data_IF_067830815282
#
_entry.id   IF_067830815282
#
_cell.length_a   1.000
_cell.length_b   1.000
_cell.length_c   1.000
_cell.angle_alpha   90.00
_cell.angle_beta   90.00
_cell.angle_gamma   90.00
#
_symmetry.space_group_name_H-M   'P 1'
#
loop_
_entity.id
_entity.type
_entity.pdbx_description
1 polymer ?
#
# COMPACT_ATOMS: atom_id res chain seq x y z
N UNK A 1 -15.90 -5.28 13.97
CA UNK A 1 -16.14 -6.33 13.20
C UNK A 1 -16.40 -5.79 11.77
N UNK A 2 -15.44 -6.58 10.70
CA UNK A 2 -15.90 -5.99 9.69
C UNK A 2 -16.74 -6.85 8.55
N UNK A 3 -16.92 -6.65 7.20
CA UNK A 3 -18.08 -7.20 6.96
C UNK A 3 -17.59 -7.67 5.62
N UNK A 4 -17.43 -9.06 5.49
CA UNK A 4 -16.44 -9.32 4.06
C UNK A 4 -17.78 -9.53 3.02
N UNK A 5 -17.56 -8.94 1.73
CA UNK A 5 -18.11 -8.63 0.94
C UNK A 5 -17.49 -9.31 -0.63
N UNK A 6 -17.52 -10.21 -1.59
CA UNK A 6 -17.08 -10.15 -2.86
C UNK A 6 -17.80 -9.38 -4.04
N UNK A 7 -17.41 -8.37 -4.43
CA UNK A 7 -17.80 -7.40 -5.62
C UNK A 7 -17.40 -7.41 -6.92
N UNK A 8 -18.61 -8.31 -7.77
CA UNK A 8 -18.17 -7.94 -9.11
C UNK A 8 -18.39 -7.20 -9.46
N UNK A 9 -16.94 -6.40 -10.52
CA UNK A 9 -17.27 -5.56 -11.61
C UNK A 9 -16.85 -6.01 -13.18
N UNK A 10 -18.00 -5.39 -13.46
CA UNK A 10 -18.06 -5.30 -15.19
C UNK A 10 -16.63 -5.24 -15.39
N UNK A 11 -15.72 -6.21 -16.49
CA UNK A 11 -14.79 -6.23 -17.21
C UNK A 11 -13.44 -6.03 -16.17
N UNK A 12 -13.87 -6.51 -14.91
CA UNK A 12 -12.62 -6.14 -13.74
C UNK A 12 -12.69 -7.55 -13.29
N UNK A 13 -11.67 -7.98 -12.71
CA UNK A 13 -11.32 -8.83 -11.67
C UNK A 13 -12.43 -8.51 -10.61
N UNK A 14 -13.19 -9.44 -9.55
CA UNK A 14 -14.11 -9.38 -8.49
C UNK A 14 -12.98 -9.31 -7.10
N UNK A 15 -13.44 -7.76 -6.49
CA UNK A 15 -12.30 -7.70 -5.47
C UNK A 15 -13.23 -7.84 -4.02
N UNK A 16 -12.58 -8.45 -3.08
CA UNK A 16 -12.95 -8.66 -1.53
C UNK A 16 -12.66 -7.61 -1.03
N UNK A 17 -13.95 -7.04 -0.54
CA UNK A 17 -14.46 -6.12 0.03
C UNK A 17 -14.82 -5.83 1.36
N UNK A 18 -14.03 -5.25 2.69
CA UNK A 18 -14.33 -5.10 3.99
C UNK A 18 -14.52 -4.16 4.63
N UNK A 19 -16.16 -4.12 4.41
CA UNK A 19 -17.11 -2.71 5.19
C UNK A 19 -16.94 -2.64 7.05
N UNK A 20 -16.14 -1.58 7.51
CA UNK A 20 -16.64 -1.60 9.08
C UNK A 20 -18.11 -0.89 9.47
N UNK A 21 -17.77 -0.70 10.55
CA UNK A 21 -19.26 0.35 10.90
C UNK A 21 -19.42 2.03 10.93
N UNK A 22 -20.51 2.22 10.52
CA UNK A 22 -20.45 3.77 9.44
C UNK A 22 -20.85 4.77 10.91
N UNK A 23 -19.77 5.40 11.48
CA UNK A 23 -19.53 6.29 12.17
C UNK A 23 -18.49 7.67 11.71
N UNK A 24 -19.02 7.68 10.48
CA UNK A 24 -18.04 9.04 10.02
C UNK A 24 -17.92 9.47 8.86
N UNK A 25 -16.88 9.60 8.35
CA UNK A 25 -16.59 9.81 7.02
C UNK A 25 -16.53 8.63 6.48
N UNK A 26 -16.71 8.19 5.21
CA UNK A 26 -15.80 6.75 4.43
C UNK A 26 -14.37 7.09 4.26
N UNK A 27 -13.73 6.07 5.01
CA UNK A 27 -12.19 6.19 4.74
C UNK A 27 -12.11 4.53 3.51
N UNK A 28 -11.35 4.59 2.38
CA UNK A 28 -10.93 3.37 2.13
C UNK A 28 -9.42 3.36 2.77
N UNK A 29 -8.93 2.11 2.99
CA UNK A 29 -7.42 1.88 3.12
C UNK A 29 -7.32 0.57 2.22
N UNK A 30 -5.99 1.13 1.43
CA UNK A 30 -5.50 -0.28 0.02
C UNK A 30 -3.86 -0.11 1.14
N UNK A 31 -3.86 -2.07 1.04
CA UNK A 31 -2.91 -2.67 1.27
C UNK A 31 -1.80 -2.19 0.30
N UNK A 32 -0.06 -2.17 0.79
CA UNK A 32 0.86 -2.45 -0.17
C UNK A 32 1.05 -4.13 -0.66
N UNK A 33 2.10 -4.11 -1.94
CA UNK A 33 2.55 -5.37 -3.09
C UNK A 33 2.51 -6.41 -1.42
N UNK A 34 2.41 -7.67 -1.82
CA UNK A 34 2.48 -8.60 -0.70
C UNK A 34 1.91 -8.34 0.62
N UNK A 35 0.40 -7.78 0.97
CA UNK A 35 -0.14 -7.60 1.89
C UNK A 35 -1.91 -8.03 1.39
N UNK A 36 -2.69 -7.91 2.91
CA UNK A 36 -3.92 -7.94 2.61
C UNK A 36 -4.64 -6.88 3.37
N UNK A 37 -6.24 -6.48 3.04
CA UNK A 37 -7.34 -5.72 3.91
C UNK A 37 -6.86 -6.23 5.24
N UNK A 38 -6.40 -6.99 5.82
CA UNK A 38 -6.42 -7.24 7.68
C UNK A 38 -4.94 -6.12 7.77
N UNK A 39 -3.62 -6.02 6.82
CA UNK A 39 -2.86 -4.65 6.90
C UNK A 39 -3.41 -3.77 8.20
N UNK A 40 -4.58 -3.11 7.88
CA UNK A 40 -5.00 -2.06 8.18
C UNK A 40 -5.71 -2.18 9.36
N UNK A 41 -5.75 -3.83 10.36
CA UNK A 41 -6.87 -3.76 11.18
C UNK A 41 -6.04 -3.00 12.40
N UNK A 42 -5.09 -3.35 12.91
CA UNK A 42 -4.76 -1.88 14.11
C UNK A 42 -4.23 -0.72 13.99
N UNK A 43 -4.57 0.02 12.70
CA UNK A 43 -4.34 1.14 12.73
C UNK A 43 -6.03 1.47 12.92
N UNK A 44 -7.06 1.12 11.92
CA UNK A 44 -8.10 1.18 12.15
C UNK A 44 -8.58 0.92 13.96
N UNK A 45 -8.63 -0.01 13.88
CA UNK A 45 -8.60 -0.07 15.33
C UNK A 45 -8.68 1.03 16.87
N UNK A 46 -7.26 1.79 16.34
CA UNK A 46 -6.98 2.59 16.56
C UNK A 46 -7.40 4.12 16.34
N UNK A 47 -7.99 4.12 15.90
CA UNK A 47 -8.63 5.44 14.61
C UNK A 47 -10.05 5.88 15.65
N UNK A 48 -10.15 4.69 16.52
CA UNK A 48 -11.52 4.61 17.71
C UNK A 48 -12.65 5.18 16.57
N UNK A 49 -13.98 4.59 16.61
CA UNK A 49 -15.27 5.24 16.06
C UNK A 49 -15.25 5.97 15.60
N UNK A 50 -14.88 6.75 14.54
CA UNK A 50 -14.79 7.85 13.75
C UNK A 50 -14.88 8.39 12.65
N UNK A 51 -14.84 7.17 12.02
CA UNK A 51 -14.86 6.67 10.57
C UNK A 51 -15.65 5.68 10.00
N UNK A 52 -16.16 5.56 9.17
CA UNK A 52 -16.63 4.28 8.24
C UNK A 52 -15.70 3.87 6.97
N UNK A 53 -14.93 2.45 7.69
CA UNK A 53 -13.30 2.04 7.18
C UNK A 53 -13.77 1.25 6.46
N UNK A 54 -13.67 1.44 4.90
CA UNK A 54 -13.69 -0.04 3.92
C UNK A 54 -12.09 0.21 3.58
N UNK A 55 -11.81 -1.60 3.84
CA UNK A 55 -10.77 -2.18 2.99
C UNK A 55 -10.69 -3.21 1.79
N UNK A 56 -9.64 -3.14 1.33
CA UNK A 56 -10.04 -4.28 -0.05
C UNK A 56 -8.75 -5.20 0.08
N UNK A 57 -8.97 -6.91 -0.79
CA UNK A 57 -8.04 -6.57 -1.03
C UNK A 57 -7.52 -6.68 -2.62
N UNK A 58 -6.35 -6.21 -2.80
CA UNK A 58 -6.03 -5.51 -4.39
C UNK A 58 -6.60 -7.73 -5.12
N UNK A 59 -6.31 -7.03 -7.20
CA UNK A 59 -6.40 -8.41 -8.01
C UNK A 59 -5.28 -8.82 -7.25
N UNK A 60 -5.28 -10.05 -7.42
CA UNK A 60 -4.18 -10.86 -7.25
C UNK A 60 -3.90 -11.27 -6.24
N UNK A 61 -4.29 -10.63 -4.72
CA UNK A 61 -4.18 -10.79 -3.56
C UNK A 61 -5.14 -11.12 -2.80
N UNK A 62 -4.80 -11.86 -1.49
CA UNK A 62 -5.80 -12.37 -0.79
C UNK A 62 -6.93 -12.90 -0.84
N UNK A 63 -8.12 -12.76 -1.04
CA UNK A 63 -9.22 -13.18 -1.45
C UNK A 63 -10.14 -12.70 -2.60
N UNK A 64 -9.33 -11.70 -3.60
CA UNK A 64 -9.97 -11.39 -4.63
C UNK A 64 -9.30 -11.92 -5.30
N UNK A 65 -9.96 -11.94 -6.81
CA UNK A 65 -9.63 -12.39 -8.49
C UNK A 65 -8.28 -12.40 -8.30
N UNK A 66 -7.90 -13.19 -8.91
CA UNK A 66 -6.35 -13.32 -9.91
C UNK A 66 -7.12 -12.49 -11.61
N UNK A 67 -5.53 -11.56 -12.30
CA UNK A 67 -5.40 -11.24 -13.27
C UNK A 67 -4.53 -11.41 -14.03
N UNK A 68 -4.41 -10.89 -15.63
CA UNK A 68 -3.68 -10.88 -16.35
C UNK A 68 -2.42 -10.13 -16.32
N UNK A 69 -2.78 -8.89 -15.21
CA UNK A 69 -2.00 -8.04 -15.63
C UNK A 69 -1.95 -7.45 -14.17
N UNK A 70 -0.62 -6.51 -13.91
CA UNK A 70 -0.56 -6.19 -12.22
C UNK A 70 0.28 -4.84 -12.16
N UNK A 71 0.06 -3.95 -13.17
CA UNK A 71 0.62 -2.80 -13.40
C UNK A 71 -0.42 -1.39 -12.25
N UNK A 72 0.64 -0.38 -11.86
CA UNK A 72 -0.35 0.61 -10.93
C UNK A 72 -1.68 1.09 -11.88
N UNK A 73 -1.60 1.21 -12.93
CA UNK A 73 -2.72 1.69 -13.65
C UNK A 73 -4.01 0.36 -13.74
N UNK A 74 -3.50 -0.90 -13.83
CA UNK A 74 -4.79 -2.00 -13.58
C UNK A 74 -5.51 -1.83 -12.26
N UNK A 75 -4.64 -1.47 -11.10
CA UNK A 75 -4.92 -1.32 -9.59
C UNK A 75 -5.71 -0.15 -9.62
N UNK A 76 -5.40 0.83 -10.40
CA UNK A 76 -6.57 2.50 -10.01
C UNK A 76 -7.51 2.56 -10.96
N UNK A 77 -7.50 1.41 -12.32
CA UNK A 77 -8.57 0.95 -13.30
C UNK A 77 -9.84 0.14 -12.12
N UNK A 78 -9.29 -0.79 -11.55
CA UNK A 78 -9.79 -1.58 -10.36
C UNK A 78 -10.53 -0.47 -9.14
N UNK A 79 -10.16 0.21 -8.80
CA UNK A 79 -10.44 0.97 -7.84
C UNK A 79 -11.74 2.14 -8.06
N UNK A 80 -11.41 2.89 -9.39
CA UNK A 80 -12.15 3.59 -10.35
C UNK A 80 -13.59 3.05 -10.56
N UNK A 81 -13.46 2.03 -11.30
CA UNK A 81 -14.71 1.29 -10.90
C UNK A 81 -15.39 0.66 -10.08
N UNK A 82 -14.56 0.70 -9.05
CA UNK A 82 -15.22 0.00 -7.76
C UNK A 82 -15.89 1.19 -7.20
N UNK A 83 -15.69 2.34 -7.07
CA UNK A 83 -15.83 3.67 -6.10
C UNK A 83 -17.17 3.92 -5.88
N UNK A 84 -17.57 3.85 -7.28
CA UNK A 84 -19.30 4.18 -7.58
C UNK A 84 -20.60 2.59 -6.96
N UNK A 85 -19.82 1.58 -6.80
CA UNK A 85 -20.73 0.41 -5.97
C UNK A 85 -20.20 0.33 -4.27
N UNK A 86 -19.30 1.21 -3.89
CA UNK A 86 -19.21 1.65 -2.41
C UNK A 86 -19.12 2.64 -1.68
N UNK A 87 -19.28 3.77 -2.60
CA UNK A 87 -19.21 4.67 -1.72
C UNK A 87 -20.62 5.98 -2.62
N UNK A 88 -21.51 6.91 -2.32
CA UNK A 88 -22.08 7.98 -2.34
C UNK A 88 -21.64 9.22 -2.49
N UNK A 89 -20.79 9.49 -1.66
CA UNK A 89 -20.32 10.34 -1.39
C UNK A 89 -19.08 10.69 -1.94
N UNK A 90 -18.67 11.86 -1.57
CA UNK A 90 -16.54 12.08 -1.50
C UNK A 90 -16.05 11.38 -1.00
N UNK A 91 -14.87 10.71 -0.85
CA UNK A 91 -13.69 9.83 0.46
C UNK A 91 -12.97 10.20 0.43
N UNK A 92 -12.27 9.32 1.46
CA UNK A 92 -11.30 9.60 2.08
C UNK A 92 -10.06 8.24 1.25
N UNK A 93 -9.09 8.65 1.13
CA UNK A 93 -8.29 7.39 -0.09
C UNK A 93 -6.91 7.79 1.45
N UNK A 94 -6.75 6.42 1.88
CA UNK A 94 -5.11 5.75 2.96
C UNK A 94 -4.67 4.92 1.68
N UNK A 95 -3.78 4.79 1.22
CA UNK A 95 -2.79 4.10 0.53
C UNK A 95 -1.30 3.85 1.30
N UNK A 96 -0.76 2.88 1.37
CA UNK A 96 0.48 1.82 2.00
C UNK A 96 0.86 1.65 0.16
N UNK A 97 2.55 2.32 0.27
CA UNK A 97 3.31 1.84 -1.04
C UNK A 97 2.42 1.37 -2.68
N UNK A 98 2.36 0.78 -2.92
CA UNK A 98 1.17 0.47 -4.27
C UNK A 98 -0.04 0.88 -3.89
N UNK A 99 -0.56 0.77 -2.49
CA UNK A 99 -1.88 1.72 -2.31
C UNK A 99 -2.00 3.22 -2.15
N UNK A 100 -0.36 3.86 -2.02
CA UNK A 100 -0.82 5.00 -2.26
C UNK A 100 -0.37 6.09 -3.60
N UNK A 101 0.11 5.25 -4.70
CA UNK A 101 0.36 5.25 -5.56
C UNK A 101 -0.87 5.07 -6.77
N UNK A 102 -1.58 4.01 -6.30
CA UNK A 102 -3.04 3.93 -6.64
C UNK A 102 -3.84 5.16 -6.57
N UNK A 103 -4.13 5.14 -5.03
CA UNK A 103 -4.50 6.83 -4.40
C UNK A 103 -4.33 7.51 -4.82
N UNK A 104 -2.88 8.09 -5.19
CA UNK A 104 -2.49 8.96 -6.23
C UNK A 104 -2.73 9.06 -7.95
N UNK A 105 -3.00 7.90 -8.02
CA UNK A 105 -3.59 8.22 -9.71
C UNK A 105 -5.08 8.48 -9.88
N UNK A 106 -5.39 7.38 -8.93
CA UNK A 106 -7.42 7.90 -8.68
C UNK A 106 -7.30 8.78 -8.47
N UNK A 107 -6.66 9.63 -7.30
CA UNK A 107 -7.53 11.17 -7.00
C UNK A 107 -7.09 12.14 -8.30
N UNK A 108 -6.12 11.77 -9.31
CA UNK A 108 -5.67 12.53 -10.34
C UNK A 108 -7.06 12.74 -11.23
N UNK A 109 -7.47 11.66 -11.58
CA UNK A 109 -8.81 10.90 -12.86
C UNK A 109 -10.09 11.50 -11.81
N UNK A 110 -10.13 10.95 -10.60
CA UNK A 110 -11.06 11.48 -10.45
C UNK A 110 -11.36 12.68 -9.19
N UNK A 111 -11.35 13.87 -9.44
CA UNK A 111 -10.82 14.71 -8.06
C UNK A 111 -12.22 14.67 -7.42
N UNK A 112 -13.38 14.87 -8.36
CA UNK A 112 -14.75 15.44 -7.65
C UNK A 112 -15.24 14.21 -6.54
N UNK A 113 -14.38 12.93 -6.43
CA UNK A 113 -14.81 11.90 -5.48
C UNK A 113 -13.94 11.45 -4.60
N UNK A 114 -13.18 12.29 -4.25
CA UNK A 114 -11.85 12.13 -3.35
C UNK A 114 -12.25 13.78 -2.68
N UNK A 115 -12.08 13.54 -1.19
CA UNK A 115 -12.32 14.57 -0.63
C UNK A 115 -10.62 14.73 0.41
N UNK A 116 -10.43 13.92 0.31
CA UNK A 116 -8.11 13.51 0.56
C UNK A 116 -7.50 12.61 0.36
N UNK A 117 -6.51 12.56 0.26
CA UNK A 117 -5.36 11.36 0.58
C UNK A 117 -4.43 11.63 1.50
N UNK A 118 -3.89 10.17 1.81
CA UNK A 118 -3.48 9.62 3.04
C UNK A 118 -2.23 9.13 1.94
N UNK A 119 -0.81 9.42 1.74
CA UNK A 119 -0.12 8.25 1.07
C UNK A 119 1.14 8.19 1.68
N UNK A 120 1.27 6.75 2.47
CA UNK A 120 2.20 6.13 3.13
C UNK A 120 3.36 6.02 2.02
N UNK A 121 4.50 6.53 2.43
CA UNK A 121 5.67 6.44 1.83
C UNK A 121 5.57 5.43 0.19
N UNK A 122 5.05 6.34 -0.85
CA UNK A 122 5.10 5.67 -2.05
C UNK A 122 6.42 5.50 -2.43
N UNK A 123 6.74 4.35 -3.27
CA UNK A 123 8.03 3.88 -3.78
C UNK A 123 8.18 4.90 -5.09
N UNK A 124 9.11 5.71 -4.70
CA UNK A 124 9.96 6.91 -5.75
C UNK A 124 10.21 5.68 -7.32
N UNK A 125 9.80 6.72 -8.16
CA UNK A 125 10.43 5.59 -9.35
C UNK A 125 12.10 5.40 -9.25
N UNK A 126 12.87 6.36 -8.68
CA UNK A 126 14.30 6.00 -8.94
C UNK A 126 14.51 4.63 -7.92
N UNK A 127 13.79 5.07 -6.67
CA UNK A 127 13.57 3.82 -5.82
C UNK A 127 13.57 2.28 -6.59
N UNK A 128 12.55 2.65 -7.54
CA UNK A 128 11.66 1.38 -8.06
C UNK A 128 13.56 0.63 -9.41
N UNK A 129 13.63 1.62 -9.85
CA UNK A 129 14.97 1.63 -11.26
C UNK A 129 16.32 0.87 -10.32
N UNK A 130 16.38 1.12 -9.59
CA UNK A 130 17.54 0.80 -7.93
C UNK A 130 16.81 -1.10 -7.00
N UNK A 131 15.67 -0.88 -7.34
CA UNK A 131 14.90 -2.00 -6.49
C UNK A 131 15.43 -3.43 -6.77
N UNK A 132 16.47 -3.35 -7.55
CA UNK A 132 17.26 -4.82 -7.70
C UNK A 132 19.06 -4.69 -6.88
N UNK A 133 19.08 -3.89 -6.33
CA UNK A 133 20.27 -3.51 -5.20
C UNK A 133 19.89 -3.38 -3.85
N UNK A 134 18.16 -3.34 -3.59
CA UNK A 134 17.88 -3.09 -2.14
C UNK A 134 17.26 -4.89 -1.82
N UNK A 135 17.15 -4.83 -0.19
CA UNK A 135 16.53 -6.01 0.22
C UNK A 135 15.61 -6.21 -0.41
N UNK A 136 14.51 -5.25 -0.87
CA UNK A 136 13.44 -5.44 -1.43
C UNK A 136 13.37 -5.92 -2.73
N UNK A 137 14.33 -5.87 -3.90
CA UNK A 137 14.50 -6.70 -4.43
C UNK A 137 15.59 -8.00 -4.35
N UNK A 138 15.71 -8.18 -3.45
CA UNK A 138 15.88 -9.69 -2.69
C UNK A 138 14.40 -10.78 -2.16
N UNK A 139 13.61 -9.64 -1.61
CA UNK A 139 12.70 -10.14 -1.44
C UNK A 139 11.60 -10.34 -2.30
N UNK A 140 11.56 -9.77 -3.38
CA UNK A 140 10.66 -9.83 -4.24
C UNK A 140 11.02 -10.92 -5.45
N UNK A 141 12.01 -11.22 -5.30
CA UNK A 141 12.20 -12.60 -5.93
C UNK A 141 12.02 -13.69 -5.63
N UNK A 142 12.27 -13.67 -4.13
CA UNK A 142 11.71 -14.98 -3.40
C UNK A 142 10.22 -14.84 -3.55
N UNK A 143 9.16 -13.75 -3.38
CA UNK A 143 7.66 -13.96 -3.16
C UNK A 143 7.51 -14.51 -4.51
N UNK A 144 8.43 -14.36 -5.50
CA UNK A 144 7.53 -15.25 -6.69
C UNK A 144 7.76 -16.51 -6.87
N UNK A 145 8.51 -16.82 -6.21
CA UNK A 145 8.73 -18.58 -6.16
C UNK A 145 7.73 -19.02 -5.26
N UNK A 146 7.53 -17.58 -3.85
CA UNK A 146 6.81 -18.59 -2.38
C UNK A 146 4.93 -17.90 -3.08
N UNK A 147 5.03 -16.85 -3.90
CA UNK A 147 3.34 -16.64 -4.21
C UNK A 147 2.69 -18.08 -4.90
N UNK A 148 1.54 -17.87 -3.98
CA UNK A 148 0.27 -19.19 -4.32
C UNK A 148 0.83 -20.72 -3.85
N UNK A 149 1.94 -20.45 -3.27
CA UNK A 149 2.62 -22.03 -2.43
C UNK A 149 1.44 -22.94 -1.77
N UNK A 150 1.40 -24.26 -2.44
CA UNK A 150 1.44 -24.74 -1.43
C UNK A 150 1.39 -25.79 0.10
N UNK A 151 2.56 -25.10 0.07
CA UNK A 151 3.32 -25.34 1.21
C UNK A 151 2.81 -24.50 2.60
N UNK A 152 2.72 -25.35 3.37
CA UNK A 152 1.87 -24.89 5.39
C UNK A 152 2.50 -23.43 5.55
N UNK A 153 1.81 -22.65 5.71
CA UNK A 153 2.27 -21.06 6.57
C UNK A 153 3.93 -21.10 7.17
N UNK A 154 3.74 -22.10 8.33
CA UNK A 154 5.11 -22.32 8.65
C UNK A 154 6.21 -22.39 8.37
N UNK A 155 6.07 -23.24 7.03
CA UNK A 155 6.98 -23.61 6.09
C UNK A 155 7.76 -22.63 5.40
N UNK A 156 6.52 -21.91 4.54
CA UNK A 156 7.11 -20.47 3.86
C UNK A 156 7.78 -19.54 5.26
N UNK A 157 7.04 -19.43 6.33
CA UNK A 157 7.96 -18.36 7.23
C UNK A 157 9.12 -18.82 7.92
N UNK A 158 9.48 -19.98 7.84
CA UNK A 158 10.70 -20.78 8.14
C UNK A 158 11.75 -20.54 6.74
N UNK A 159 11.18 -20.43 5.65
CA UNK A 159 11.80 -20.16 4.47
C UNK A 159 12.17 -18.84 4.24
N UNK A 160 11.58 -18.08 4.37
CA UNK A 160 10.94 -16.45 5.03
C UNK A 160 12.14 -16.12 6.01
N UNK A 161 12.33 -16.46 7.08
CA UNK A 161 13.39 -16.47 8.39
C UNK A 161 14.65 -16.55 7.83
N UNK A 162 14.94 -17.98 6.89
CA UNK A 162 16.10 -17.94 6.35
C UNK A 162 16.70 -17.34 5.14
N UNK A 163 15.79 -16.55 5.10
CA UNK A 163 15.97 -15.76 3.29
C UNK A 163 17.17 -14.92 3.53
N UNK A 164 18.30 -14.42 3.07
CA UNK A 164 19.10 -13.32 2.86
C UNK A 164 19.13 -12.29 2.25
N UNK A 165 18.83 -11.43 2.73
CA UNK A 165 18.58 -9.71 2.44
C UNK A 165 19.45 -9.02 2.29
N UNK A 166 19.17 -7.88 1.82
CA UNK A 166 20.41 -6.52 1.87
C UNK A 166 19.15 -5.82 3.12
N UNK A 167 20.40 -5.32 4.20
CA UNK A 167 19.33 -4.48 5.04
C UNK A 167 19.81 -3.30 4.57
N UNK A 168 19.25 -1.90 5.00
CA UNK A 168 19.11 -0.48 4.72
C UNK A 168 20.48 -0.22 4.71
N UNK A 169 21.76 -0.83 4.88
CA UNK A 169 23.04 -0.18 4.71
C UNK A 169 24.06 -1.20 3.59
N UNK A 170 23.04 -1.85 3.13
CA UNK A 170 23.86 -3.30 2.15
C UNK A 170 24.20 -4.44 2.63
N UNK A 171 23.90 -4.85 3.79
CA UNK A 171 24.59 -5.52 4.50
C UNK A 171 23.94 -6.79 4.04
N UNK A 172 24.20 -8.09 3.85
CA UNK A 172 23.27 -9.03 3.66
C UNK A 172 23.15 -10.15 5.24
N UNK A 173 21.66 -10.14 5.56
CA UNK A 173 21.51 -11.02 7.15
C UNK A 173 20.49 -11.90 7.01
N UNK A 174 20.34 -12.55 7.28
CA UNK A 174 18.32 -13.17 7.38
C UNK A 174 17.57 -12.43 7.51
N UNK A 175 16.90 -12.80 6.72
CA UNK A 175 15.60 -12.25 7.12
C UNK A 175 14.86 -12.19 9.26
N UNK A 176 14.96 -13.17 9.14
CA UNK A 176 14.28 -13.77 10.64
C UNK A 176 15.26 -13.08 12.07
N UNK A 177 16.20 -12.58 11.31
CA UNK A 177 17.22 -11.45 12.21
C UNK A 177 16.71 -9.59 12.22
N UNK A 178 15.85 -9.63 11.43
CA UNK A 178 15.11 -8.68 10.80
C UNK A 178 14.10 -8.29 11.73
N UNK A 179 13.03 -9.26 11.30
CA UNK A 179 11.99 -9.59 11.66
C UNK A 179 11.54 -10.52 12.56
N UNK A 180 10.31 -9.98 13.45
CA UNK A 180 9.89 -11.26 14.03
C UNK A 180 9.11 -12.30 14.05
N UNK A 181 8.90 -13.68 14.28
CA UNK A 181 8.09 -14.74 13.76
C UNK A 181 6.91 -14.55 13.59
N UNK A 182 6.15 -13.82 14.23
CA UNK A 182 5.03 -13.67 13.91
C UNK A 182 4.43 -12.57 12.25
N UNK A 183 5.24 -11.86 12.25
CA UNK A 183 5.52 -10.65 11.35
C UNK A 183 5.74 -11.89 9.94
N UNK A 184 6.93 -12.66 10.33
CA UNK A 184 7.27 -13.60 8.98
C UNK A 184 5.68 -14.72 8.58
N UNK A 185 5.67 -14.82 9.50
CA UNK A 185 4.09 -16.03 9.68
C UNK A 185 3.31 -15.53 8.66
N UNK A 186 2.50 -13.63 9.17
CA UNK A 186 1.58 -12.71 8.64
C UNK A 186 2.26 -12.85 6.94
N UNK A 187 3.49 -12.56 6.58
CA UNK A 187 3.75 -12.29 5.15
C UNK A 187 3.88 -13.42 4.30
N UNK A 188 3.76 -14.81 5.14
CA UNK A 188 3.84 -15.92 4.74
C UNK A 188 2.22 -16.42 4.50
N UNK A 189 1.39 -15.82 5.14
CA UNK A 189 0.13 -15.80 4.92
C UNK A 189 -0.06 -15.29 3.90
N UNK A 190 -0.04 -14.05 3.70
CA UNK A 190 -0.22 -12.78 2.41
C UNK A 190 0.15 -13.85 1.07
N UNK A 191 1.43 -14.07 1.22
CA UNK A 191 2.24 -14.54 -0.24
C UNK A 191 1.24 -16.25 -0.65
N UNK A 192 1.02 -16.98 0.57
CA UNK A 192 -0.20 -18.10 -0.37
C UNK A 192 -0.80 -17.44 -0.65
N UNK A 193 -1.80 -16.36 -0.14
CA UNK A 193 -3.00 -15.67 -1.29
C UNK A 193 -2.81 -15.10 -2.53
N UNK A 194 -0.94 -14.82 -2.63
CA UNK A 194 -1.17 -13.54 -3.40
C UNK A 194 -0.82 -13.98 -5.34
N UNK A 195 -1.23 -14.08 -5.92
CA UNK A 195 -0.64 -14.26 -7.68
C UNK A 195 1.07 -14.28 -7.83
N UNK A 196 1.89 -15.05 -8.37
CA UNK A 196 3.60 -14.15 -8.51
C UNK A 196 3.35 -13.39 -9.69
N UNK A 197 2.30 -13.08 -10.23
CA UNK A 197 2.74 -12.09 -11.48
C UNK A 197 2.65 -10.93 -10.42
N UNK A 198 1.89 -10.48 -9.63
CA UNK A 198 1.98 -9.21 -8.85
C UNK A 198 3.50 -9.13 -8.53
N UNK A 199 4.44 -9.69 -7.65
CA UNK A 199 5.73 -9.01 -7.56
C UNK A 199 6.44 -9.69 -8.68
N UNK A 200 6.66 -9.95 -9.81
CA UNK A 200 7.41 -10.34 -10.96
C UNK A 200 6.80 -8.85 -11.50
N UNK A 201 5.64 -8.08 -11.96
CA UNK A 201 5.44 -7.18 -12.47
C UNK A 201 6.52 -5.66 -11.82
N UNK A 202 6.72 -5.85 -10.79
CA UNK A 202 7.71 -5.23 -10.20
C UNK A 202 9.33 -5.31 -10.96
N UNK A 203 9.74 -6.37 -10.66
CA UNK A 203 10.99 -6.80 -10.72
C UNK A 203 11.08 -6.52 -12.28
N UNK A 204 10.28 -7.24 -13.55
CA UNK A 204 10.53 -7.26 -14.58
C UNK A 204 10.50 -4.91 -14.98
N UNK A 205 10.36 -3.87 -13.66
CA UNK A 205 10.67 -2.74 -14.34
C UNK A 205 8.81 -2.17 -15.02
N UNK A 206 8.20 -3.24 -14.73
CA UNK A 206 6.89 -2.49 -15.82
C UNK A 206 5.98 -2.08 -14.74
N UNK A 207 6.03 -1.40 -13.17
CA UNK A 207 4.70 -1.60 -12.15
C UNK A 207 4.45 -0.23 -12.39
N UNK A 208 5.40 0.99 -13.20
CA UNK A 208 4.51 2.42 -13.73
C UNK A 208 5.09 2.57 -14.94
N UNK A 209 4.95 1.37 -15.98
CA UNK A 209 4.26 1.53 -17.53
C UNK A 209 3.28 2.06 -17.72
N UNK A 210 3.72 3.31 -18.42
CA UNK A 210 2.38 4.14 -18.93
C UNK A 210 2.13 5.23 -17.38
N UNK A 211 2.79 5.20 -16.74
CA UNK A 211 2.38 6.18 -16.05
C UNK A 211 3.62 7.20 -15.45
N UNK A 212 3.04 8.74 -15.85
CA UNK A 212 4.34 9.73 -15.06
C UNK A 212 3.71 10.02 -13.60
N UNK A 213 4.58 9.65 -12.77
CA UNK A 213 4.06 10.28 -11.62
C UNK A 213 4.25 11.49 -10.83
N UNK A 214 5.08 12.35 -11.57
CA UNK A 214 5.21 13.47 -11.31
C UNK A 214 3.97 14.24 -12.35
N UNK A 215 2.96 14.00 -13.46
CA UNK A 215 2.08 14.45 -14.11
C UNK A 215 0.92 14.27 -13.03
N UNK A 216 1.15 13.01 -12.75
CA UNK A 216 -0.06 12.46 -11.71
C UNK A 216 -0.37 13.70 -10.33
N UNK A 217 0.82 13.74 -9.52
CA UNK A 217 0.72 14.34 -8.71
C UNK A 217 0.34 15.96 -8.68
N UNK A 218 0.74 16.31 -9.70
CA UNK A 218 0.17 17.69 -10.27
C UNK A 218 -1.07 17.96 -10.79
N UNK A 219 -1.59 16.92 -11.01
CA UNK A 219 -3.06 17.07 -11.28
C UNK A 219 -3.88 16.59 -9.91
N UNK A 220 -3.54 15.98 -8.73
CA UNK A 220 -4.17 16.35 -7.35
C UNK A 220 -4.91 17.35 -6.81
N UNK A 221 -6.31 17.64 -6.81
CA UNK A 221 -7.03 18.83 -6.40
C UNK A 221 -7.38 18.93 -4.90
N UNK A 222 -7.04 17.42 -4.18
CA UNK A 222 -7.89 17.30 -2.79
C UNK A 222 -6.40 17.21 -1.62
N UNK A 223 -7.05 17.80 -0.83
CA UNK A 223 -5.71 17.64 0.25
C UNK A 223 -4.80 16.61 0.35
N UNK A 224 -2.94 16.35 0.82
CA UNK A 224 -2.64 15.62 0.49
C UNK A 224 -1.68 15.39 2.21
N UNK A 225 -1.83 14.17 2.56
CA UNK A 225 -0.73 13.95 3.71
C UNK A 225 0.15 12.76 2.92
N UNK A 226 1.44 13.23 3.19
CA UNK A 226 2.39 12.56 2.44
C UNK A 226 3.30 11.72 3.97
N UNK A 227 3.09 10.84 4.14
CA UNK A 227 3.58 9.80 5.17
C UNK A 227 5.15 9.48 4.63
N UNK A 228 6.19 9.92 5.31
CA UNK A 228 7.16 9.28 4.61
C UNK A 228 8.43 8.44 5.64
N UNK A 229 8.39 7.34 5.13
CA UNK A 229 9.72 6.60 6.06
C UNK A 229 11.00 6.73 5.78
N UNK A 230 12.01 6.37 6.85
CA UNK A 230 13.33 7.04 6.52
C UNK A 230 13.66 5.71 6.05
N UNK A 231 14.45 6.46 4.94
CA UNK A 231 15.45 5.59 4.12
C UNK A 231 16.18 4.70 4.86
N UNK A 232 17.03 5.32 5.63
CA UNK A 232 17.78 4.32 6.44
C UNK A 232 17.08 3.13 7.71
N UNK A 233 15.92 3.42 7.18
CA UNK A 233 15.18 2.00 8.05
C UNK A 233 14.48 1.40 7.19
N UNK A 234 14.73 1.66 5.85
CA UNK A 234 14.01 0.87 4.55
C UNK A 234 12.47 1.95 4.10
N UNK A 235 12.53 3.12 4.13
CA UNK A 235 11.77 3.86 3.73
C UNK A 235 12.07 4.05 2.26
N UNK A 236 10.84 3.86 0.98
CA UNK A 236 11.08 3.72 -0.48
C UNK A 236 10.88 5.16 -1.20
N UNK A 237 10.62 6.42 -0.05
CA UNK A 237 10.52 7.78 -0.99
C UNK A 237 11.79 8.85 0.03
N UNK A 238 13.17 8.63 -0.75
CA UNK A 238 14.17 9.37 -0.57
C UNK A 238 13.76 10.76 -0.33
N UNK A 239 14.34 11.60 1.15
CA UNK A 239 13.84 13.41 1.01
C UNK A 239 13.72 14.05 -0.42
N UNK A 240 15.27 13.73 -1.17
CA UNK A 240 14.97 14.73 -2.08
C UNK A 240 14.26 14.53 -3.40
N UNK A 241 14.05 13.04 -3.66
CA UNK A 241 12.84 12.87 -4.11
C UNK A 241 11.34 13.22 -3.61
N UNK A 242 11.56 13.14 -2.59
CA UNK A 242 9.86 13.52 -1.97
C UNK A 242 10.01 15.06 -2.59
N UNK A 243 10.53 15.92 -2.14
CA UNK A 243 10.85 17.19 -2.82
C UNK A 243 10.53 17.41 -3.98
N UNK A 244 10.95 16.54 -4.81
CA UNK A 244 10.88 16.84 -6.74
C UNK A 244 9.39 16.46 -6.65
N UNK A 245 8.93 14.93 -6.54
CA UNK A 245 7.85 14.61 -6.88
C UNK A 245 6.41 15.36 -6.26
N UNK A 246 6.77 15.95 -5.41
CA UNK A 246 5.54 16.50 -4.17
C UNK A 246 5.28 17.88 -4.67
N UNK A 247 6.50 18.40 -4.89
CA UNK A 247 6.90 19.74 -5.05
C UNK A 247 5.11 20.62 -6.42
N UNK A 248 5.06 19.92 -6.95
CA UNK A 248 3.75 20.42 -7.87
C UNK A 248 2.38 20.26 -6.83
N UNK A 249 1.94 19.15 -5.81
CA UNK A 249 1.11 19.22 -5.20
C UNK A 249 0.83 20.68 -4.56
N UNK A 250 -0.50 21.18 -4.50
CA UNK A 250 -0.91 21.98 -4.36
C UNK A 250 -1.06 22.46 -2.82
N UNK A 251 -1.67 21.35 -1.85
CA UNK A 251 -2.08 21.06 -0.94
C UNK A 251 -1.22 19.82 -0.46
N UNK A 252 -0.17 20.58 0.23
CA UNK A 252 0.39 18.83 0.78
C UNK A 252 0.89 19.24 2.37
N UNK A 253 0.44 18.42 3.12
CA UNK A 253 0.85 18.27 4.47
C UNK A 253 1.97 16.99 4.13
N UNK A 254 3.19 17.35 4.61
CA UNK A 254 3.96 16.54 4.69
C UNK A 254 4.92 16.00 6.27
N UNK A 255 4.51 14.87 6.65
CA UNK A 255 5.81 13.82 7.86
C UNK A 255 6.49 13.00 7.58
N UNK A 256 7.64 12.89 7.55
CA UNK A 256 8.96 12.77 7.82
C UNK A 256 9.06 11.63 9.42
N UNK A 257 8.84 10.62 9.18
CA UNK A 257 8.91 9.41 10.15
C UNK A 257 10.34 8.69 10.39
N UNK A 258 11.65 9.57 11.18
CA UNK A 258 12.46 9.16 11.67
C UNK A 258 12.63 8.03 12.41
N UNK A 259 13.63 7.52 11.78
CA UNK A 259 13.63 5.94 12.11
C UNK A 259 12.83 4.75 12.11
N UNK A 260 11.56 5.05 11.31
CA UNK A 260 10.81 4.58 11.24
C UNK A 260 10.79 4.05 9.53
N UNK A 261 10.81 2.62 8.75
CA UNK A 261 10.66 2.50 7.82
C UNK A 261 9.63 2.31 6.78
N UNK A 262 9.20 1.41 6.11
CA UNK A 262 8.20 1.51 5.27
C UNK A 262 6.81 1.27 5.62
N UNK A 263 6.70 0.43 6.60
CA UNK A 263 5.54 0.14 7.05
C UNK A 263 5.33 1.15 8.18
N UNK A 264 4.77 2.01 8.13
CA UNK A 264 4.93 2.98 9.68
C UNK A 264 3.28 2.79 10.21
N UNK A 265 2.42 2.40 9.81
CA UNK A 265 0.68 2.20 9.70
C UNK A 265 1.53 1.03 11.05
N UNK A 266 2.09 -0.29 10.56
CA UNK A 266 2.15 -1.11 11.60
C UNK A 266 3.75 -0.97 12.52
N UNK A 267 3.96 -0.02 12.20
CA UNK A 267 5.51 0.70 13.40
C UNK A 267 5.40 1.21 14.16
N UNK A 268 4.33 2.53 13.49
CA UNK A 268 4.40 3.91 14.80
C UNK A 268 2.82 4.23 14.46
N UNK A 269 2.18 2.83 14.88
CA UNK A 269 0.58 3.44 14.67
C UNK A 269 0.20 4.24 14.95
N UNK A 270 0.17 5.06 16.78
CA UNK A 270 -0.41 5.58 17.16
C UNK A 270 0.33 7.16 16.69
N UNK A 271 1.44 7.24 16.31
CA UNK A 271 1.85 8.68 15.71
C UNK A 271 0.82 8.78 14.05
N UNK A 272 0.97 7.73 13.55
CA UNK A 272 0.02 7.62 12.57
C UNK A 272 -1.35 8.23 12.70
N UNK A 273 -1.94 7.17 13.61
CA UNK A 273 -3.39 8.04 14.20
C UNK A 273 -3.16 9.44 14.50
N UNK A 274 -2.48 9.90 14.96
CA UNK A 274 -2.45 11.11 15.30
C UNK A 274 -2.36 12.58 14.44
N UNK A 275 -1.47 12.01 13.19
CA UNK A 275 -1.09 12.60 12.08
C UNK A 275 -2.52 12.26 11.18
N UNK A 276 -3.02 11.35 11.51
CA UNK A 276 -4.29 11.31 10.12
C UNK A 276 -5.41 11.97 11.09
N UNK A 277 -5.71 12.11 12.50
CA UNK A 277 -7.13 12.86 12.76
C UNK A 277 -6.33 14.57 12.87
N UNK A 278 -5.35 15.01 13.08
CA UNK A 278 -4.83 16.51 12.84
C UNK A 278 -4.79 16.49 11.69
N UNK A 279 -4.62 16.21 10.55
CA UNK A 279 -4.97 16.45 8.96
C UNK A 279 -6.45 16.68 8.82
N UNK A 280 -7.53 15.54 9.13
CA UNK A 280 -8.46 15.45 9.05
C UNK A 280 -9.42 16.52 9.48
N UNK A 281 -8.77 17.13 10.65
CA UNK A 281 -9.39 18.45 11.43
C UNK A 281 -9.53 19.69 10.36
N UNK A 282 -8.29 19.52 9.46
CA UNK A 282 -8.05 20.80 8.51
C UNK A 282 -8.94 20.45 7.31
N UNK A 283 -9.58 19.51 6.37
CA UNK A 283 -10.57 19.06 6.02
C UNK A 283 -12.00 19.77 6.45
N UNK A 284 -12.11 20.76 5.53
CA UNK A 284 -13.37 21.47 6.12
C UNK A 284 -14.43 20.64 5.20
#
# INVERSE_FOLDING_TARGET
LFTPRCLSIPQHPALAVYEGARNGPTVLFFHGLARQASDWNHLISSLFSGIHPITLDWRGHGSSDRAGSYLVHNYADDLHALLPLIAHHSVILVGHSLGALVAAEVASRAPEKIAAIVLEDPPSPEFLHQLHETGYGDLFKAYVHLAGSNHPVHQVAQTLAALEIRDPQGKKRPLGQMRDMASLRYMAHCLKHMDPGCPLAVLQGRWLEDLNLGQILGQIRCPVLLLRGDSNFGGMLPAAEADLLFGPVADLTRLDFTGVGHQIHGTATESMARAFWAFLATIG
#
